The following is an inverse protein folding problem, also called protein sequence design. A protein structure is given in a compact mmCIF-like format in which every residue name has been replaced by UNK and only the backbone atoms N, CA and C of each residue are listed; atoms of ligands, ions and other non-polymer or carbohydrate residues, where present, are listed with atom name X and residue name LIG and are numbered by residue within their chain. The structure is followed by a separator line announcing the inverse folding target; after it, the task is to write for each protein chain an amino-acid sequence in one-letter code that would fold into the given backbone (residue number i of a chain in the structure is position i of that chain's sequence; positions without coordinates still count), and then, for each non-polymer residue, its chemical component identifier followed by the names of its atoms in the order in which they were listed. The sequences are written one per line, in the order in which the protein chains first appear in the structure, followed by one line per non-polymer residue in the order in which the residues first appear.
data_IF_511144031963
#
_entry.id   IF_511144031963
#
_cell.length_a   1.000
_cell.length_b   1.000
_cell.length_c   1.000
_cell.angle_alpha   90.00
_cell.angle_beta   90.00
_cell.angle_gamma   90.00
#
_symmetry.space_group_name_H-M   'P 1'
#
loop_
_entity.id
_entity.type
_entity.pdbx_description
1 polymer ?
#
# COMPACT_ATOMS: atom_id res chain seq x y z
N UNK A 1 4.74 -11.98 -79.44
CA UNK A 1 4.78 -10.51 -78.84
C UNK A 1 4.22 -10.64 -77.69
N UNK A 2 4.21 -11.29 -76.65
CA UNK A 2 3.60 -11.88 -75.02
C UNK A 2 3.83 -11.22 -73.97
N UNK A 3 2.84 -10.48 -73.58
CA UNK A 3 3.03 -9.54 -72.51
C UNK A 3 2.75 -10.52 -71.15
N UNK A 4 3.85 -10.57 -70.23
CA UNK A 4 3.53 -11.26 -69.14
C UNK A 4 2.88 -10.17 -68.08
N UNK A 5 2.07 -10.40 -67.87
CA UNK A 5 1.62 -9.37 -66.10
C UNK A 5 1.71 -10.47 -65.39
N UNK A 6 2.31 -9.84 -64.92
CA UNK A 6 3.41 -9.78 -62.75
C UNK A 6 1.78 -9.26 -61.89
N UNK A 7 1.58 -10.01 -61.63
CA UNK A 7 0.07 -10.14 -60.59
C UNK A 7 1.19 -10.05 -59.25
N UNK A 8 1.61 -9.01 -58.74
CA UNK A 8 2.15 -8.53 -57.12
C UNK A 8 0.76 -9.12 -56.41
N UNK A 9 1.02 -10.20 -55.54
CA UNK A 9 -0.07 -10.18 -54.16
C UNK A 9 0.55 -9.97 -53.12
N UNK A 10 -0.15 -8.54 -52.66
CA UNK A 10 0.40 -7.76 -51.64
C UNK A 10 -0.76 -8.85 -50.31
N UNK A 11 0.25 -9.39 -49.63
CA UNK A 11 -0.34 -9.98 -48.08
C UNK A 11 -0.44 -9.54 -47.42
N UNK A 12 -1.74 -9.00 -47.23
CA UNK A 12 -1.42 -8.03 -45.95
C UNK A 12 -1.94 -8.91 -44.78
N UNK A 13 -0.31 -9.07 -43.64
CA UNK A 13 -0.03 -9.63 -42.70
C UNK A 13 -1.17 -9.15 -41.53
N UNK A 14 -2.22 -10.01 -40.98
CA UNK A 14 -3.26 -9.21 -40.37
C UNK A 14 -2.31 -9.65 -38.57
N UNK A 15 -1.77 -8.48 -38.01
CA UNK A 15 -1.42 -8.63 -36.55
C UNK A 15 -2.56 -8.92 -35.48
N UNK A 16 -2.77 -10.37 -35.03
CA UNK A 16 -3.50 -10.44 -33.84
C UNK A 16 -2.88 -9.09 -32.77
N UNK A 17 -4.54 -8.24 -32.43
CA UNK A 17 -4.07 -7.45 -31.51
C UNK A 17 -4.98 -8.44 -30.06
N UNK A 18 -3.59 -8.50 -29.65
CA UNK A 18 -4.37 -9.20 -27.90
C UNK A 18 -4.93 -8.35 -27.33
N UNK A 19 -5.81 -8.27 -27.01
CA UNK A 19 -6.92 -7.57 -25.74
C UNK A 19 -6.18 -8.35 -24.38
N UNK A 20 -4.99 -7.43 -23.59
CA UNK A 20 -4.87 -8.02 -22.33
C UNK A 20 -6.38 -7.57 -21.48
N UNK A 21 -7.29 -8.24 -21.45
CA UNK A 21 -8.05 -7.83 -20.16
C UNK A 21 -7.41 -7.82 -19.16
N UNK A 22 -7.40 -6.72 -18.40
CA UNK A 22 -6.50 -6.18 -17.35
C UNK A 22 -6.99 -7.29 -15.99
N UNK A 23 -6.43 -7.79 -15.91
CA UNK A 23 -6.99 -9.26 -14.21
C UNK A 23 -6.86 -8.39 -13.44
N UNK A 24 -8.10 -7.86 -13.13
CA UNK A 24 -8.13 -7.35 -11.73
C UNK A 24 -7.72 -8.73 -10.58
N UNK A 25 -6.29 -8.09 -10.02
CA UNK A 25 -5.69 -9.05 -9.17
C UNK A 25 -6.68 -9.17 -7.73
N UNK A 26 -6.80 -10.52 -7.22
CA UNK A 26 -7.81 -9.99 -5.64
C UNK A 26 -6.26 -9.23 -4.58
N UNK A 27 -7.04 -8.40 -4.14
CA UNK A 27 -6.09 -7.27 -3.04
C UNK A 27 -5.77 -8.54 -2.13
N UNK A 28 -6.23 -9.97 -2.07
CA UNK A 28 -5.62 -10.99 -1.13
C UNK A 28 -4.26 -11.66 -0.98
N UNK A 29 -4.31 -11.78 -2.43
CA UNK A 29 -3.42 -12.40 -3.12
C UNK A 29 -1.84 -11.33 -3.10
N UNK A 30 -2.13 -10.08 -3.54
CA UNK A 30 -1.10 -9.68 -3.97
C UNK A 30 0.09 -9.71 -2.89
N UNK A 31 1.14 -9.53 -3.65
CA UNK A 31 2.57 -9.51 -3.18
C UNK A 31 3.08 -8.05 -2.77
N UNK A 32 3.12 -7.58 -1.31
CA UNK A 32 3.60 -5.84 -1.26
C UNK A 32 5.03 -5.98 -1.25
N UNK A 33 5.75 -4.91 -1.85
CA UNK A 33 6.75 -4.33 -1.52
C UNK A 33 6.99 -3.15 -0.30
N UNK A 34 7.87 -3.37 0.76
CA UNK A 34 7.60 -2.88 2.08
C UNK A 34 8.83 -1.52 1.50
N UNK A 35 9.72 -1.69 1.13
CA UNK A 35 10.48 -0.43 0.31
C UNK A 35 9.98 0.46 -0.14
N UNK A 36 9.16 0.06 -1.29
CA UNK A 36 8.20 0.93 -1.76
C UNK A 36 6.72 1.14 -1.23
N UNK A 37 6.77 0.48 -0.22
CA UNK A 37 5.50 1.20 0.58
C UNK A 37 6.12 2.19 1.84
N UNK A 38 7.13 2.55 2.03
CA UNK A 38 7.72 3.12 2.93
C UNK A 38 7.56 4.48 2.19
N UNK A 39 8.39 4.50 1.04
CA UNK A 39 8.23 6.00 0.22
C UNK A 39 6.30 5.96 0.06
N UNK A 40 5.82 5.30 -0.49
CA UNK A 40 4.35 5.43 -0.66
C UNK A 40 3.61 6.12 0.13
N UNK A 41 3.99 5.50 1.32
CA UNK A 41 3.44 5.94 2.77
C UNK A 41 3.95 7.38 3.24
N UNK A 42 5.53 7.76 3.32
CA UNK A 42 6.55 8.73 3.59
C UNK A 42 5.92 10.28 2.81
N UNK A 43 6.10 10.17 1.42
CA UNK A 43 6.09 11.03 0.51
C UNK A 43 5.15 10.97 -0.36
N UNK A 44 4.15 9.77 -1.19
CA UNK A 44 3.61 10.25 -1.88
C UNK A 44 2.13 10.19 -1.81
N UNK A 45 2.06 9.23 -0.65
CA UNK A 45 0.54 9.40 0.03
C UNK A 45 0.16 10.22 1.07
N UNK A 46 1.60 10.99 1.52
CA UNK A 46 1.86 11.31 3.24
C UNK A 46 0.56 10.62 4.23
N UNK A 47 0.32 9.01 4.54
CA UNK A 47 -0.23 8.85 5.37
C UNK A 47 1.06 8.81 6.20
N UNK A 48 1.98 9.40 6.59
CA UNK A 48 3.09 9.65 7.65
C UNK A 48 2.28 11.13 8.55
N UNK A 49 1.97 11.52 7.87
CA UNK A 49 1.07 13.43 8.59
C UNK A 49 0.32 12.89 9.45
N UNK A 50 -0.75 11.99 9.76
CA UNK A 50 -1.43 11.90 10.63
C UNK A 50 -1.19 10.64 11.56
N UNK A 51 -0.16 9.37 10.25
CA UNK A 51 -0.30 8.04 11.22
C UNK A 51 1.40 8.25 11.81
N UNK A 52 1.94 9.10 11.94
CA UNK A 52 3.75 9.28 12.01
C UNK A 52 4.14 8.48 11.53
N UNK A 53 5.31 8.51 11.41
CA UNK A 53 6.69 8.17 10.31
C UNK A 53 6.53 6.70 10.43
N UNK A 54 6.04 6.33 11.14
CA UNK A 54 5.91 4.80 10.88
C UNK A 54 4.81 4.08 11.38
N UNK A 55 3.66 5.09 11.72
CA UNK A 55 2.60 4.39 12.14
C UNK A 55 2.10 3.94 13.11
N UNK A 56 3.51 4.54 14.20
CA UNK A 56 3.05 4.25 15.30
C UNK A 56 2.68 5.23 16.54
N UNK A 57 2.78 6.46 16.03
CA UNK A 57 2.91 7.58 17.16
C UNK A 57 1.07 7.90 16.77
N UNK A 58 0.55 7.83 15.61
CA UNK A 58 -0.54 8.43 14.96
C UNK A 58 -1.51 8.64 15.61
N UNK A 59 -3.15 9.08 14.95
CA UNK A 59 -4.35 8.15 15.69
C UNK A 59 -5.45 8.36 14.33
N UNK A 60 -5.40 7.09 14.16
CA UNK A 60 -5.54 5.77 15.02
C UNK A 60 -4.09 5.29 14.57
N UNK A 61 -3.37 4.61 15.65
CA UNK A 61 -2.10 3.80 15.69
C UNK A 61 -2.14 2.95 14.92
N UNK A 62 -1.33 2.66 13.79
CA UNK A 62 -1.67 1.27 12.86
C UNK A 62 -0.60 0.19 13.38
N UNK A 63 0.17 0.05 14.34
CA UNK A 63 1.09 -0.80 14.41
C UNK A 63 0.56 -1.91 16.20
N UNK A 64 0.39 -2.65 16.23
CA UNK A 64 0.18 -3.73 15.12
C UNK A 64 -0.86 -3.87 14.06
N UNK A 65 -0.55 -3.97 13.22
CA UNK A 65 -1.79 -3.83 11.86
C UNK A 65 -2.76 -5.19 12.25
N UNK A 66 -3.49 -4.91 12.83
CA UNK A 66 -4.67 -6.03 13.03
C UNK A 66 -5.56 -6.13 11.62
N UNK A 67 -6.11 -5.39 10.83
CA UNK A 67 -6.60 -5.68 9.23
C UNK A 67 -5.52 -6.74 8.88
N UNK A 68 -6.32 -7.37 8.01
CA UNK A 68 -6.04 -8.25 6.62
C UNK A 68 -5.70 -7.63 5.32
N UNK A 69 -4.93 -7.77 4.95
CA UNK A 69 -4.27 -7.31 3.41
C UNK A 69 -5.81 -6.54 2.58
N UNK A 70 -6.60 -7.18 2.00
CA UNK A 70 -7.79 -6.88 1.34
C UNK A 70 -8.74 -6.02 2.35
N UNK A 71 -8.81 -6.13 3.52
CA UNK A 71 -9.68 -5.38 4.20
C UNK A 71 -9.06 -3.87 4.68
N UNK A 72 -7.96 -3.66 4.71
CA UNK A 72 -6.93 -2.09 4.44
C UNK A 72 -7.14 -2.15 3.30
N UNK A 73 -6.84 -2.47 2.05
CA UNK A 73 -7.14 -1.86 0.69
C UNK A 73 -8.29 -1.75 0.45
N UNK A 74 -9.64 -2.02 0.75
CA UNK A 74 -10.64 -1.76 0.82
C UNK A 74 -10.99 -0.04 1.71
N UNK A 75 -10.48 -0.44 2.73
CA UNK A 75 -10.65 0.14 3.63
C UNK A 75 -9.97 1.77 3.48
N UNK A 76 -8.48 1.64 2.81
CA UNK A 76 -8.31 2.96 2.29
C UNK A 76 -8.48 3.52 1.50
N UNK A 77 -9.02 2.76 0.31
CA UNK A 77 -9.49 2.92 -0.81
C UNK A 77 -10.92 4.13 -0.86
N UNK A 78 -11.74 3.16 0.87
CA UNK A 78 -13.48 3.87 0.56
C UNK A 78 -13.13 4.16 2.46
N UNK A 79 -12.73 5.03 2.71
CA UNK A 79 -13.12 5.13 4.62
C UNK A 79 -13.87 5.61 4.71
N UNK A 80 -14.60 4.84 5.87
CA UNK A 80 -16.00 5.09 6.37
C UNK A 80 -15.81 6.35 7.46
N UNK A 81 -14.49 7.04 7.72
CA UNK A 81 -14.25 7.61 8.87
C UNK A 81 -13.68 9.01 7.73
N UNK A 82 -14.54 10.53 7.72
CA UNK A 82 -14.31 11.63 7.18
C UNK A 82 -13.01 12.08 7.76
N UNK A 83 -12.40 11.88 8.50
CA UNK A 83 -11.26 12.66 8.80
C UNK A 83 -9.50 11.70 7.62
N UNK A 84 -10.35 10.62 7.18
CA UNK A 84 -9.15 9.74 6.54
C UNK A 84 -9.38 10.08 4.59
N UNK A 85 -8.76 10.88 4.13
CA UNK A 85 -9.06 10.64 2.55
C UNK A 85 -9.06 9.71 2.00
N UNK A 86 -9.88 9.25 0.75
CA UNK A 86 -9.78 8.15 0.22
C UNK A 86 -8.79 8.06 -0.91
N UNK A 87 -8.33 6.86 -1.09
CA UNK A 87 -7.29 6.35 -1.82
C UNK A 87 -8.04 5.70 -3.18
N UNK A 88 -8.97 6.15 -3.77
CA UNK A 88 -9.86 4.95 -4.65
C UNK A 88 -9.27 5.03 -5.78
N UNK A 89 -8.35 6.03 -6.32
CA UNK A 89 -8.18 5.68 -7.71
C UNK A 89 -6.53 5.33 -7.71
N UNK A 90 -5.87 4.89 -6.53
CA UNK A 90 -4.66 4.34 -6.31
C UNK A 90 -5.02 2.75 -6.81
N UNK A 91 -4.10 1.81 -7.16
CA UNK A 91 -3.69 0.82 -7.58
C UNK A 91 -3.47 0.18 -6.16
N UNK A 92 -4.40 -1.20 -6.49
CA UNK A 92 -4.26 -2.11 -5.27
C UNK A 92 -2.93 -2.89 -4.64
N UNK A 93 -2.23 -2.71 -5.83
CA UNK A 93 -0.57 -3.30 -5.79
C UNK A 93 0.24 -2.29 -4.93
N UNK A 94 -0.33 -0.91 -4.98
CA UNK A 94 0.71 0.10 -4.66
C UNK A 94 0.27 0.11 -2.95
N UNK A 95 -1.31 -0.31 -2.44
CA UNK A 95 -1.85 -0.04 -1.15
C UNK A 95 -1.18 -1.64 -0.91
N UNK A 96 -1.03 -2.01 -0.90
CA UNK A 96 -0.41 -3.71 -0.91
C UNK A 96 1.33 -3.28 -0.35
N UNK A 97 1.76 -2.26 -1.13
CA UNK A 97 2.85 -2.41 -1.12
C UNK A 97 3.34 -1.24 0.57
N UNK A 98 2.32 -0.56 0.55
CA UNK A 98 1.55 0.40 1.82
C UNK A 98 1.72 -0.84 3.01
N UNK A 99 0.78 -1.22 2.61
CA UNK A 99 0.45 -2.64 3.87
C UNK A 99 1.82 -3.15 4.05
N UNK A 100 2.29 -3.76 3.39
CA UNK A 100 3.77 -4.94 3.25
C UNK A 100 4.29 -3.60 4.44
N UNK A 101 4.87 -2.61 4.22
CA UNK A 101 5.48 -1.49 5.13
C UNK A 101 5.18 -1.58 6.53
N UNK A 102 3.93 -1.50 6.77
CA UNK A 102 3.70 -1.43 7.88
C UNK A 102 3.26 -2.38 8.40
N UNK A 103 3.32 -3.44 8.08
CA UNK A 103 3.72 -4.75 8.56
C UNK A 103 5.17 -5.23 9.17
N UNK A 104 5.72 -4.76 8.68
CA UNK A 104 7.42 -4.84 8.51
C UNK A 104 8.08 -4.10 9.65
N UNK A 105 6.80 -3.19 9.89
CA UNK A 105 7.81 -1.79 11.31
C UNK A 105 7.15 -3.03 12.36
N UNK A 106 8.33 -3.28 12.90
CA UNK A 106 8.50 -3.70 14.93
C UNK A 106 7.40 -3.19 15.37
N UNK A 107 6.79 -4.00 16.13
CA UNK A 107 5.79 -3.44 17.51
C UNK A 107 7.09 -3.04 18.95
N UNK A 108 6.83 -1.46 19.04
CA UNK A 108 7.92 -1.68 20.39
C UNK A 108 7.23 -1.59 21.34
N UNK A 109 7.41 -2.37 22.20
CA UNK A 109 7.22 -2.55 23.25
C UNK A 109 7.45 -1.80 24.60
N UNK A 110 6.84 -0.99 25.09
CA UNK A 110 7.11 0.09 25.99
C UNK A 110 8.45 -0.56 27.03
N UNK A 111 9.27 0.27 27.52
CA UNK A 111 9.96 -0.45 28.66
C UNK A 111 9.59 -0.56 30.24
N UNK A 112 9.35 -1.58 30.91
CA UNK A 112 8.82 -1.40 31.91
C UNK A 112 9.07 -0.38 33.44
N UNK A 113 8.43 0.04 33.81
CA UNK A 113 7.82 1.39 34.55
C UNK A 113 9.35 1.44 35.23
N UNK A 114 9.76 0.22 35.46
CA UNK A 114 10.54 -0.15 36.54
C UNK A 114 11.90 0.67 36.20
N UNK A 115 12.00 0.36 34.94
CA UNK A 115 13.42 0.88 33.96
C UNK A 115 13.17 2.33 33.63
N UNK A 116 12.16 3.05 33.86
CA UNK A 116 12.22 4.78 34.09
C UNK A 116 12.19 5.01 35.34
N UNK A 117 13.42 5.63 35.75
CA UNK A 117 13.34 6.08 37.27
C UNK A 117 12.38 7.44 37.10
N UNK A 118 12.46 7.93 35.98
CA UNK A 118 11.59 9.69 36.43
C UNK A 118 10.18 9.42 36.84
N UNK A 119 9.54 8.07 35.86
CA UNK A 119 8.58 7.62 35.42
C UNK A 119 8.07 7.15 37.30
N UNK A 120 9.27 6.34 38.42
CA UNK A 120 8.72 6.04 38.87
C UNK A 120 8.89 7.05 40.37
N UNK A 121 9.76 8.40 40.42
CA UNK A 121 9.68 9.31 41.30
C UNK A 121 8.56 10.10 40.89
N UNK A 122 7.85 10.37 39.88
CA UNK A 122 6.48 10.75 39.42
C UNK A 122 5.06 10.64 40.18
N UNK A 123 5.42 8.54 40.06
CA UNK A 123 4.28 7.58 40.83
C UNK A 123 3.77 7.83 42.20
N UNK A 124 5.43 8.13 42.53
CA UNK A 124 5.04 8.12 44.02
C UNK A 124 4.61 9.62 44.68
N UNK A 125 4.63 10.43 43.60
CA UNK A 125 3.91 12.09 44.36
C UNK A 125 2.71 12.22 43.94
N UNK A 126 2.01 11.47 43.45
CA UNK A 126 0.24 11.31 42.90
C UNK A 126 -0.19 10.70 44.03
N UNK A 127 -0.68 11.27 44.87
CA UNK A 127 -1.57 10.65 46.22
C UNK A 127 -2.99 9.78 45.73
#
# INVERSE_FOLDING_TARGET
MKLLRSILLAAAAIIPVTIVAGQTQDPATLTGNAERGKTLFTVAYKCASCHGSTGESGSPRLIPMKRAQADFIRFVQKPTVNAMPAFGDQPAQSLADVYAYIKSVPERTPPPLQSVPILNDVLKTIP
#
